data_IF_206352346868
#
_entry.id   IF_206352346868
#
_cell.length_a   1.000
_cell.length_b   1.000
_cell.length_c   1.000
_cell.angle_alpha   90.00
_cell.angle_beta   90.00
_cell.angle_gamma   90.00
#
_symmetry.space_group_name_H-M   'P 1'
#
loop_
_entity.id
_entity.type
_entity.pdbx_description
1 polymer ?
#
# COMPACT_ATOMS: atom_id res chain seq x y z
N UNK A 1 13.93 21.67 -13.83
CA UNK A 1 12.76 20.87 -13.38
C UNK A 1 13.00 19.46 -12.29
N UNK A 2 13.93 18.96 -11.98
CA UNK A 2 14.56 17.63 -11.36
C UNK A 2 14.34 18.18 -9.54
N UNK A 3 14.34 19.65 -9.13
CA UNK A 3 14.29 19.45 -7.86
C UNK A 3 12.49 19.32 -7.34
N UNK A 4 11.59 19.78 -7.73
CA UNK A 4 10.52 19.72 -6.79
C UNK A 4 10.36 18.32 -6.65
N UNK A 5 10.31 17.57 -8.78
CA UNK A 5 10.14 16.33 -8.93
C UNK A 5 10.83 15.34 -8.35
N UNK A 6 11.95 15.44 -8.04
CA UNK A 6 12.43 14.46 -6.85
C UNK A 6 12.27 14.63 -5.72
N UNK A 7 11.99 15.88 -4.80
CA UNK A 7 10.95 15.70 -3.54
C UNK A 7 10.09 15.34 -3.43
N UNK A 8 9.07 15.38 -4.59
CA UNK A 8 8.04 14.20 -4.72
C UNK A 8 7.53 12.58 -4.75
N UNK A 9 8.89 12.69 -5.58
CA UNK A 9 9.14 10.89 -5.65
C UNK A 9 9.59 10.53 -4.30
N UNK A 10 10.31 11.36 -3.70
CA UNK A 10 10.89 10.94 -1.77
C UNK A 10 9.52 11.09 -1.32
N UNK A 11 8.32 11.81 -1.28
CA UNK A 11 7.50 12.04 -0.38
C UNK A 11 6.81 10.37 -0.71
N UNK A 12 6.41 10.27 -2.28
CA UNK A 12 5.64 9.34 -2.73
C UNK A 12 6.53 7.62 -2.51
N UNK A 13 7.39 7.61 -2.27
CA UNK A 13 8.09 6.92 -1.39
C UNK A 13 7.77 6.38 -0.12
N UNK A 14 8.60 7.18 0.40
CA UNK A 14 7.58 7.71 2.15
C UNK A 14 6.66 7.18 2.31
N UNK A 15 5.56 7.70 1.11
CA UNK A 15 3.93 7.12 1.96
C UNK A 15 4.23 5.63 1.37
N UNK A 16 4.65 5.19 0.01
CA UNK A 16 4.52 3.28 -0.67
C UNK A 16 5.64 3.14 0.71
N UNK A 17 6.27 3.19 1.50
CA UNK A 17 6.76 2.50 2.61
C UNK A 17 6.08 2.04 3.34
N UNK A 18 5.19 3.06 4.15
CA UNK A 18 4.78 3.22 5.73
C UNK A 18 3.05 2.65 4.91
N UNK A 19 2.73 2.41 3.30
CA UNK A 19 1.52 1.97 3.14
C UNK A 19 1.85 0.74 2.89
N UNK A 20 2.71 -0.09 2.85
CA UNK A 20 3.61 -1.45 2.21
C UNK A 20 3.92 -2.10 4.05
N UNK A 21 4.40 -1.49 4.82
CA UNK A 21 4.72 -1.71 6.13
C UNK A 21 3.67 -1.60 6.81
N UNK A 22 2.48 -0.98 6.53
CA UNK A 22 0.73 -1.37 7.11
C UNK A 22 0.17 -2.79 6.23
N UNK A 23 0.60 -2.79 4.99
CA UNK A 23 0.32 -3.90 4.23
C UNK A 23 0.69 -4.87 4.78
N UNK A 24 1.83 -5.42 4.87
CA UNK A 24 3.02 -6.64 5.38
C UNK A 24 2.67 -6.96 6.94
N UNK A 25 1.97 -5.81 7.88
CA UNK A 25 1.46 -6.46 9.11
C UNK A 25 0.25 -6.83 9.37
N UNK A 26 -1.00 -6.42 8.53
CA UNK A 26 -2.41 -6.89 8.35
C UNK A 26 -2.52 -8.03 7.46
N UNK A 27 -1.61 -8.48 6.52
CA UNK A 27 -1.50 -9.46 5.53
C UNK A 27 -0.54 -11.00 6.86
N UNK A 28 0.21 -10.42 7.60
CA UNK A 28 0.43 -11.21 9.00
C UNK A 28 -0.47 -11.66 9.81
N UNK A 29 -1.58 -11.01 10.32
CA UNK A 29 -2.38 -10.88 11.20
C UNK A 29 -3.28 -11.86 10.28
N UNK A 30 -3.70 -11.59 8.86
CA UNK A 30 -4.59 -12.39 8.26
C UNK A 30 -4.19 -13.88 8.48
N UNK A 31 -2.45 -14.33 8.24
CA UNK A 31 -1.87 -15.59 8.38
C UNK A 31 -1.81 -15.85 9.31
N UNK A 32 -1.91 -15.62 10.44
CA UNK A 32 -1.75 -16.19 11.95
C UNK A 32 -3.57 -16.78 12.10
N UNK A 33 -4.43 -15.37 12.26
CA UNK A 33 -5.80 -15.93 11.83
C UNK A 33 -6.11 -16.94 11.09
N UNK A 34 -5.81 -17.00 9.89
CA UNK A 34 -5.98 -18.23 9.28
C UNK A 34 -5.68 -19.43 9.97
N UNK A 35 -4.50 -19.20 10.71
CA UNK A 35 -3.71 -20.75 11.00
C UNK A 35 -4.86 -20.98 12.66
N UNK A 36 -5.95 -20.20 13.07
CA UNK A 36 -6.17 -20.40 14.22
C UNK A 36 -7.14 -20.32 14.69
N UNK A 37 -8.15 -20.59 12.85
CA UNK A 37 -9.12 -21.28 12.04
C UNK A 37 -10.47 -20.26 12.97
N UNK A 38 -9.92 -18.73 12.79
CA UNK A 38 -11.11 -17.90 13.40
C UNK A 38 -11.85 -17.14 12.53
N UNK A 39 -12.16 -17.36 11.77
CA UNK A 39 -13.38 -17.01 10.65
C UNK A 39 -13.80 -15.36 10.77
N UNK A 40 -14.11 -15.25 11.79
CA UNK A 40 -15.05 -13.80 11.72
C UNK A 40 -13.69 -12.43 11.94
N UNK A 41 -12.26 -13.49 12.49
CA UNK A 41 -11.44 -12.41 12.09
C UNK A 41 -10.39 -12.05 10.95
N UNK A 42 -10.88 -13.35 10.61
CA UNK A 42 -10.29 -13.43 8.98
C UNK A 42 -11.28 -12.42 8.20
N UNK A 43 -12.38 -12.29 7.66
CA UNK A 43 -13.13 -11.08 7.51
C UNK A 43 -12.63 -10.42 7.60
N UNK A 44 -12.59 -9.08 8.61
CA UNK A 44 -12.01 -8.10 9.34
C UNK A 44 -10.77 -7.91 8.46
N UNK A 45 -9.79 -8.73 9.07
CA UNK A 45 -8.22 -8.48 8.22
C UNK A 45 -8.36 -8.54 6.60
N UNK A 46 -9.56 -9.56 5.90
CA UNK A 46 -9.92 -9.38 4.70
C UNK A 46 -10.17 -8.16 3.82
N UNK A 47 -10.85 -7.69 4.34
CA UNK A 47 -11.56 -6.28 4.45
C UNK A 47 -10.71 -5.17 4.31
N UNK A 48 -9.62 -5.09 5.79
CA UNK A 48 -8.79 -4.38 5.61
C UNK A 48 -7.31 -4.13 4.30
N UNK A 49 -7.25 -5.72 4.05
CA UNK A 49 -6.29 -6.02 2.77
C UNK A 49 -6.99 -5.12 1.48
N UNK A 50 -8.04 -5.60 1.23
CA UNK A 50 -8.85 -4.95 0.40
C UNK A 50 -8.59 -3.43 0.11
N UNK A 51 -9.06 -2.68 1.12
CA UNK A 51 -8.07 -1.35 1.22
C UNK A 51 -6.92 -1.13 1.01
N UNK A 52 -6.15 -1.61 1.59
CA UNK A 52 -4.77 -1.50 1.01
C UNK A 52 -4.70 -1.88 -0.45
N UNK A 53 -5.09 -2.67 -1.29
CA UNK A 53 -4.79 -2.96 -2.57
C UNK A 53 -5.31 -2.07 -3.11
N UNK A 54 -6.60 -1.26 -2.73
CA UNK A 54 -7.10 -0.31 -3.59
C UNK A 54 -5.97 1.26 -3.50
N UNK A 55 -5.22 1.04 -1.91
CA UNK A 55 -4.10 2.23 -1.65
C UNK A 55 -3.25 2.38 -2.04
N UNK A 56 -2.59 0.94 -2.69
CA UNK A 56 -1.81 0.52 -3.51
C UNK A 56 -2.05 0.80 -5.40
N UNK A 57 -2.97 0.77 -5.98
CA UNK A 57 -3.80 0.90 -7.17
C UNK A 57 -3.35 2.20 -7.06
N UNK A 58 -3.97 3.46 -6.40
CA UNK A 58 -3.84 4.32 -6.38
C UNK A 58 -1.92 5.47 -6.31
N UNK A 59 -1.66 4.46 -5.50
CA UNK A 59 -0.49 5.28 -5.36
C UNK A 59 0.53 4.73 -7.13
N UNK A 60 0.29 3.92 -7.34
CA UNK A 60 0.95 3.31 -8.67
C UNK A 60 0.63 4.02 -9.85
N UNK A 61 -1.01 4.29 -9.69
CA UNK A 61 -1.23 5.74 -10.32
C UNK A 61 -0.75 6.90 -10.73
N UNK A 62 -0.80 7.29 -9.29
CA UNK A 62 0.18 8.56 -9.38
C UNK A 62 1.33 8.38 -9.49
N UNK A 63 2.44 7.10 -9.56
CA UNK A 63 3.69 7.63 -9.61
C UNK A 63 3.26 6.67 -11.48
N UNK A 64 2.94 6.56 -12.27
CA UNK A 64 2.28 6.15 -13.80
C UNK A 64 2.48 8.22 -14.34
N UNK A 65 1.65 9.14 -13.57
CA UNK A 65 1.22 9.96 -14.03
C UNK A 65 2.28 11.16 -13.89
N UNK A 66 3.18 10.73 -13.11
CA UNK A 66 4.48 11.63 -12.68
C UNK A 66 5.59 10.99 -13.38
N UNK A 67 5.88 10.15 -13.85
CA UNK A 67 6.46 9.30 -14.72
C UNK A 67 6.60 9.95 -16.17
N UNK A 68 4.92 9.69 -16.19
CA UNK A 68 4.38 10.02 -17.77
C UNK A 68 4.65 11.83 -18.08
N UNK A 69 4.49 12.74 -17.11
CA UNK A 69 4.79 13.92 -16.80
C UNK A 69 6.26 14.63 -17.11
N UNK A 70 7.31 13.59 -16.77
CA UNK A 70 8.39 13.48 -16.90
C UNK A 70 9.05 12.64 -18.26
N UNK A 71 8.53 12.29 -18.90
CA UNK A 71 8.43 11.77 -20.34
C UNK A 71 8.64 12.81 -21.45
#
# INVERSE_FOLDING_TARGET
MDFVTQKLEFILRGIQTVAGSYASVMLAIMGYHFMTKNRQKLDEAQDGVKNIVIGIFVVIGAEMIITWLKS
#
